data_IF_694624800621
#
_entry.id   IF_694624800621
#
_cell.length_a   1.000
_cell.length_b   1.000
_cell.length_c   1.000
_cell.angle_alpha   90.00
_cell.angle_beta   90.00
_cell.angle_gamma   90.00
#
_symmetry.space_group_name_H-M   'P 1'
#
loop_
_entity.id
_entity.type
_entity.pdbx_description
1 polymer ?
#
# COMPACT_ATOMS: atom_id res chain seq x y z
N UNK A 1 -6.02 51.20 36.88
CA UNK A 1 -4.58 51.45 36.91
C UNK A 1 -4.37 50.97 38.07
N UNK A 2 -3.90 49.87 38.36
CA UNK A 2 -3.19 48.88 39.12
C UNK A 2 -3.15 47.63 39.27
N UNK A 3 -2.16 47.24 38.35
CA UNK A 3 -1.47 45.80 37.90
C UNK A 3 -0.53 45.22 38.88
N UNK A 4 -1.01 44.18 40.03
CA UNK A 4 -0.35 43.31 41.00
C UNK A 4 0.39 42.21 40.66
N UNK A 5 1.78 41.87 41.09
CA UNK A 5 2.52 41.18 40.46
C UNK A 5 1.98 39.43 40.32
N UNK A 6 0.87 39.15 40.70
CA UNK A 6 0.37 38.18 41.58
C UNK A 6 -0.79 37.40 40.31
N UNK A 7 -1.12 38.77 38.95
CA UNK A 7 -1.83 38.61 37.74
C UNK A 7 -0.87 37.31 36.88
N UNK A 8 0.68 37.70 36.78
CA UNK A 8 1.38 37.15 35.91
C UNK A 8 1.31 35.46 35.96
N UNK A 9 1.17 35.28 37.41
CA UNK A 9 1.43 33.68 38.04
C UNK A 9 -0.45 32.67 37.99
N UNK A 10 -1.38 33.79 36.96
CA UNK A 10 -2.84 33.04 36.88
C UNK A 10 -2.71 32.75 35.33
N UNK A 11 -2.24 33.89 34.57
CA UNK A 11 -2.43 33.76 33.37
C UNK A 11 -1.61 32.75 32.38
N UNK A 12 -0.17 31.92 33.72
CA UNK A 12 0.71 31.03 32.58
C UNK A 12 -0.45 29.77 33.00
N UNK A 13 -1.32 29.38 33.74
CA UNK A 13 -2.27 28.57 33.87
C UNK A 13 -3.11 28.07 32.70
N UNK A 14 -3.83 29.26 32.27
CA UNK A 14 -4.81 29.09 31.57
C UNK A 14 -5.29 29.49 30.26
N UNK A 15 -3.75 30.01 29.40
CA UNK A 15 -3.51 30.19 27.97
C UNK A 15 -1.80 29.55 27.56
N UNK A 16 -1.78 28.21 27.35
CA UNK A 16 -1.19 27.39 25.95
C UNK A 16 -1.92 26.18 25.66
N UNK A 17 -2.99 25.84 25.43
CA UNK A 17 -3.32 24.94 24.41
C UNK A 17 -4.48 25.60 23.25
N UNK A 18 -5.15 26.68 23.35
CA UNK A 18 -6.00 27.20 22.04
C UNK A 18 -4.99 27.43 21.09
N UNK A 19 -4.21 28.47 21.26
CA UNK A 19 -4.15 29.69 20.34
C UNK A 19 -2.58 29.06 19.69
N UNK A 20 -1.47 28.19 20.34
CA UNK A 20 -0.34 28.00 19.54
C UNK A 20 0.03 26.05 19.14
N UNK A 21 -1.19 26.05 19.15
CA UNK A 21 -0.58 24.34 18.69
C UNK A 21 -1.78 24.13 17.58
N UNK A 22 -2.14 25.23 16.34
CA UNK A 22 -2.66 25.25 15.01
C UNK A 22 -1.71 25.31 14.06
N UNK A 23 -0.85 25.67 13.99
CA UNK A 23 -0.17 26.01 12.86
C UNK A 23 1.63 25.34 13.11
N UNK A 24 1.56 24.06 13.27
CA UNK A 24 2.66 23.25 13.22
C UNK A 24 2.59 22.65 11.64
N UNK A 25 2.63 23.01 10.85
CA UNK A 25 2.58 22.83 9.20
C UNK A 25 3.11 21.62 9.28
N UNK A 26 2.25 20.11 8.96
CA UNK A 26 2.68 18.66 8.83
C UNK A 26 3.57 18.11 8.11
N UNK A 27 4.44 19.45 7.16
CA UNK A 27 5.43 18.84 6.09
C UNK A 27 6.11 17.92 6.52
N UNK A 28 6.46 17.64 7.72
CA UNK A 28 7.29 16.75 8.40
C UNK A 28 6.87 15.07 8.15
N UNK A 29 5.96 14.91 8.63
CA UNK A 29 4.94 13.88 8.38
C UNK A 29 5.38 13.26 7.43
N UNK A 30 4.65 14.08 6.05
CA UNK A 30 4.35 13.46 4.40
C UNK A 30 6.02 13.50 3.90
N UNK A 31 6.80 13.79 4.44
CA UNK A 31 8.62 13.84 4.34
C UNK A 31 8.89 12.70 4.60
N UNK A 32 8.37 12.18 6.13
CA UNK A 32 9.21 11.56 6.46
C UNK A 32 8.38 10.09 5.86
N UNK A 33 6.89 9.84 5.15
CA UNK A 33 6.18 8.69 4.71
C UNK A 33 6.39 8.73 3.30
N UNK A 34 7.42 9.98 2.26
CA UNK A 34 7.25 9.53 1.44
C UNK A 34 9.10 9.22 1.29
N UNK A 35 10.02 9.61 2.37
CA UNK A 35 11.28 8.67 2.20
C UNK A 35 10.79 7.17 2.78
N UNK A 36 10.27 6.71 3.61
CA UNK A 36 9.81 5.69 3.83
C UNK A 36 9.07 4.85 2.74
N UNK A 37 8.40 5.28 1.92
CA UNK A 37 7.85 4.52 0.79
C UNK A 37 9.13 4.66 -0.39
N UNK A 38 9.84 5.60 -0.40
CA UNK A 38 10.89 5.35 -1.10
C UNK A 38 12.11 4.03 -0.84
N UNK A 39 12.23 3.96 0.61
CA UNK A 39 13.11 3.08 0.96
C UNK A 39 12.33 1.92 0.07
N UNK A 40 11.20 1.54 0.65
CA UNK A 40 10.40 -0.23 0.55
C UNK A 40 10.60 0.03 -0.98
N UNK A 41 9.75 0.83 -1.95
CA UNK A 41 10.71 0.52 -3.27
C UNK A 41 12.06 0.20 -3.76
N UNK A 42 12.86 0.54 -3.34
CA UNK A 42 14.19 0.29 -3.42
C UNK A 42 14.01 -1.10 -3.25
N UNK A 43 13.96 -1.22 -1.85
CA UNK A 43 13.88 -2.63 -1.41
C UNK A 43 13.21 -3.72 -2.48
N UNK A 44 11.84 -3.43 -2.53
CA UNK A 44 11.41 -4.11 -3.51
C UNK A 44 12.12 -4.43 -4.65
N UNK A 45 12.88 -3.45 -5.22
CA UNK A 45 14.03 -3.18 -6.53
C UNK A 45 14.78 -3.98 -6.70
N UNK A 46 15.21 -4.40 -5.38
CA UNK A 46 17.09 -4.87 -5.07
C UNK A 46 16.22 -6.22 -5.01
N UNK A 47 14.92 -6.71 -4.72
CA UNK A 47 14.18 -8.17 -4.63
C UNK A 47 13.97 -8.64 -5.73
N UNK A 48 13.60 -7.73 -6.89
CA UNK A 48 13.52 -7.96 -8.16
C UNK A 48 14.83 -8.43 -8.43
N UNK A 49 15.52 -7.40 -9.18
CA UNK A 49 17.05 -7.63 -9.44
C UNK A 49 17.97 -8.52 -8.88
N UNK A 50 17.73 -9.17 -7.37
CA UNK A 50 18.66 -9.76 -6.71
C UNK A 50 18.24 -11.54 -7.50
N UNK A 51 17.54 -11.44 -8.83
CA UNK A 51 16.91 -12.59 -9.26
C UNK A 51 16.46 -14.20 -8.94
N UNK A 52 16.23 -13.74 -7.41
CA UNK A 52 15.85 -15.10 -6.45
C UNK A 52 14.59 -15.79 -7.03
N UNK A 53 14.82 -16.68 -7.77
CA UNK A 53 13.62 -17.83 -7.99
C UNK A 53 12.98 -18.66 -7.04
N UNK A 54 11.94 -17.82 -6.69
CA UNK A 54 10.89 -17.69 -5.43
C UNK A 54 10.44 -19.57 -6.26
N UNK A 55 10.68 -20.20 -4.97
CA UNK A 55 9.67 -21.07 -4.74
C UNK A 55 8.18 -21.58 -4.34
N UNK A 56 7.18 -22.13 -5.43
CA UNK A 56 6.13 -22.54 -5.06
C UNK A 56 5.58 -23.15 -3.58
N UNK A 57 5.01 -22.24 -2.91
CA UNK A 57 4.82 -22.53 -1.61
C UNK A 57 3.69 -23.91 -1.63
N UNK A 58 2.52 -24.21 -2.78
CA UNK A 58 1.90 -25.37 -2.85
C UNK A 58 2.74 -27.00 -3.48
N UNK A 59 4.09 -26.42 -4.40
CA UNK A 59 4.46 -27.60 -5.23
C UNK A 59 5.77 -27.36 -5.27
N UNK A 60 6.51 -26.33 -4.56
CA UNK A 60 7.82 -26.65 -4.35
C UNK A 60 8.69 -25.91 -5.68
N UNK A 61 8.58 -25.76 -6.83
CA UNK A 61 8.71 -25.49 -7.89
C UNK A 61 8.95 -24.32 -8.46
N UNK A 62 10.12 -23.67 -9.14
CA UNK A 62 10.30 -22.38 -9.03
C UNK A 62 9.46 -21.69 -10.21
N UNK A 63 9.23 -20.20 -9.29
CA UNK A 63 7.81 -19.66 -10.05
C UNK A 63 8.74 -18.64 -11.07
N UNK A 64 8.10 -18.97 -12.21
CA UNK A 64 8.26 -18.22 -13.08
C UNK A 64 9.07 -16.50 -12.87
N UNK A 65 10.43 -15.86 -13.55
CA UNK A 65 11.13 -14.61 -13.52
C UNK A 65 9.56 -13.96 -14.14
N UNK A 66 9.44 -14.33 -15.17
CA UNK A 66 8.63 -13.05 -15.74
C UNK A 66 6.86 -12.99 -15.01
N UNK A 67 6.79 -14.23 -14.00
CA UNK A 67 5.52 -13.73 -13.28
C UNK A 67 5.66 -13.27 -11.76
N UNK A 68 7.16 -13.59 -11.56
CA UNK A 68 7.82 -11.88 -10.39
C UNK A 68 8.23 -11.36 -10.62
N UNK A 69 8.69 -10.71 -12.10
CA UNK A 69 8.41 -9.28 -12.73
C UNK A 69 7.21 -8.82 -12.88
N UNK A 70 6.47 -9.30 -12.84
CA UNK A 70 5.01 -9.11 -13.09
C UNK A 70 4.26 -8.74 -12.09
N UNK A 71 4.49 -9.56 -10.93
CA UNK A 71 3.80 -9.71 -9.66
C UNK A 71 4.86 -10.34 -8.57
N UNK A 72 5.42 -9.01 -8.35
CA UNK A 72 6.95 -9.18 -7.25
C UNK A 72 6.56 -10.60 -5.76
N UNK A 73 4.82 -9.63 -5.32
CA UNK A 73 4.25 -11.53 -4.14
C UNK A 73 3.63 -12.38 -4.58
N UNK A 74 4.26 -12.90 -5.84
CA UNK A 74 3.59 -14.06 -6.06
C UNK A 74 3.82 -15.40 -5.14
N UNK A 75 3.08 -15.73 -4.66
CA UNK A 75 3.60 -17.16 -3.44
C UNK A 75 3.67 -18.33 -4.39
N UNK A 76 3.10 -18.46 -5.21
CA UNK A 76 2.52 -19.52 -5.82
C UNK A 76 2.42 -19.84 -7.69
N UNK A 77 3.34 -20.74 -8.47
CA UNK A 77 3.35 -20.86 -9.61
C UNK A 77 2.03 -20.79 -10.23
N UNK A 78 2.09 -20.42 -11.67
CA UNK A 78 1.09 -19.96 -12.21
C UNK A 78 0.10 -21.34 -12.40
N UNK A 79 0.65 -22.58 -12.31
CA UNK A 79 -0.04 -23.69 -13.10
C UNK A 79 -1.04 -23.96 -11.45
N UNK A 80 -0.15 -23.98 -10.31
CA UNK A 80 -1.02 -23.93 -8.67
C UNK A 80 -2.15 -22.84 -8.86
N UNK A 81 -2.22 -21.61 -9.19
CA UNK A 81 -2.68 -20.30 -9.07
C UNK A 81 -3.55 -20.61 -10.59
N UNK A 82 -3.80 -21.66 -11.26
CA UNK A 82 -5.06 -21.75 -12.43
C UNK A 82 -5.70 -22.82 -11.96
N UNK A 83 -4.93 -23.76 -11.14
CA UNK A 83 -6.05 -25.04 -10.56
C UNK A 83 -6.75 -24.13 -9.25
N UNK A 84 -6.38 -23.36 -8.85
CA UNK A 84 -7.25 -22.25 -7.86
C UNK A 84 -8.39 -21.54 -8.56
N UNK A 85 -7.76 -20.74 -9.53
CA UNK A 85 -8.65 -19.37 -10.70
C UNK A 85 -9.86 -20.49 -11.39
N UNK A 86 -9.64 -21.87 -11.53
CA UNK A 86 -10.53 -22.39 -12.32
C UNK A 86 -11.55 -22.56 -11.83
N UNK A 87 -11.93 -21.88 -10.48
CA UNK A 87 -13.31 -22.08 -10.17
C UNK A 87 -13.93 -20.79 -9.87
N UNK A 88 -14.75 -19.98 -10.45
CA UNK A 88 -15.89 -19.03 -10.29
C UNK A 88 -15.78 -17.76 -10.70
N UNK A 89 -15.67 -17.67 -12.48
CA UNK A 89 -16.69 -17.12 -12.76
C UNK A 89 -17.72 -17.71 -13.98
N UNK A 90 -18.26 -18.83 -13.91
CA UNK A 90 -19.55 -18.93 -15.27
C UNK A 90 -19.93 -17.51 -15.69
N UNK A 91 -19.39 -17.14 -16.65
CA UNK A 91 -20.36 -16.26 -17.32
C UNK A 91 -21.01 -17.33 -18.00
N UNK A 92 -22.60 -16.95 -17.83
CA UNK A 92 -23.20 -18.02 -19.02
C UNK A 92 -22.61 -17.17 -20.31
N UNK A 93 -23.31 -18.07 -21.04
CA UNK A 93 -23.08 -17.73 -23.16
C UNK A 93 -24.37 -17.01 -23.49
N UNK A 94 -24.20 -15.80 -23.12
CA UNK A 94 -25.49 -15.44 -23.77
C UNK A 94 -25.09 -15.69 -25.18
N UNK A 95 -26.51 -16.55 -25.86
CA UNK A 95 -26.36 -16.97 -27.09
C UNK A 95 -27.23 -15.41 -27.75
N UNK A 96 -25.92 -14.65 -28.23
CA UNK A 96 -26.51 -13.50 -29.10
C UNK A 96 -26.69 -14.53 -30.40
N UNK A 97 -28.09 -14.63 -30.66
CA UNK A 97 -28.67 -15.74 -31.84
C UNK A 97 -28.10 -14.65 -32.95
N UNK A 98 -26.88 -15.25 -33.48
CA UNK A 98 -26.74 -15.02 -35.09
C UNK A 98 -28.42 -15.56 -35.94
N UNK A 99 -29.30 -15.35 -36.02
CA UNK A 99 -30.77 -15.35 -36.92
C UNK A 99 -30.97 -14.21 -37.83
N UNK A 100 -30.40 -14.45 -38.31
CA UNK A 100 -30.91 -13.59 -39.96
C UNK A 100 -31.43 -12.56 -40.05
N UNK A 101 -30.43 -12.08 -40.62
CA UNK A 101 -30.66 -10.56 -41.80
C UNK A 101 -31.02 -11.38 -43.14
N UNK A 102 -32.63 -11.43 -43.65
CA UNK A 102 -33.26 -11.82 -44.56
C UNK A 102 -34.25 -10.32 -44.63
#
# INVERSE_FOLDING_TARGET
MQWTPNLARRILEFTCTHEIAFERSPLTILIRQALRHLDDIEAARIRVTSGQDRLCETCGQPIAPARLKARPVARTCIECAARRGGRGHEWPPTSSGSSGIR
#
